data_IF_880106596443
#
_entry.id   IF_880106596443
#
_cell.length_a   1.000
_cell.length_b   1.000
_cell.length_c   1.000
_cell.angle_alpha   90.00
_cell.angle_beta   90.00
_cell.angle_gamma   90.00
#
_symmetry.space_group_name_H-M   'P 1'
#
loop_
_entity.id
_entity.type
_entity.pdbx_description
1 polymer ?
#
# COMPACT_ATOMS: atom_id res chain seq x y z
N UNK A 1 -1.56 2.16 7.53
CA UNK A 1 -1.67 1.81 6.26
C UNK A 1 0.06 0.95 5.98
N UNK A 2 0.60 2.29 5.89
CA UNK A 2 2.42 1.71 5.77
C UNK A 2 2.71 0.46 6.78
N UNK A 3 3.06 0.69 7.84
CA UNK A 3 3.18 -0.63 8.81
C UNK A 3 2.43 -1.81 8.56
N UNK A 4 1.27 -1.99 7.61
CA UNK A 4 0.43 -3.36 7.70
C UNK A 4 0.83 -3.60 6.25
N UNK A 5 1.43 -3.12 5.52
CA UNK A 5 1.59 -3.27 4.04
C UNK A 5 1.40 -4.82 3.64
N UNK A 6 2.06 -5.66 4.40
CA UNK A 6 2.33 -6.64 4.09
C UNK A 6 0.97 -7.60 4.46
N UNK A 7 0.31 -7.73 5.41
CA UNK A 7 -0.70 -7.83 5.59
C UNK A 7 -2.00 -7.58 4.72
N UNK A 8 -1.72 -6.28 4.17
CA UNK A 8 -2.98 -5.56 3.58
C UNK A 8 -2.70 -6.31 1.66
N UNK A 9 -1.66 -7.25 1.72
CA UNK A 9 -0.80 -7.41 0.33
C UNK A 9 -0.38 -6.32 -0.82
N UNK A 10 -0.06 -5.63 0.03
CA UNK A 10 -0.20 -4.05 -1.12
C UNK A 10 1.32 -4.46 -1.69
N UNK A 11 1.54 -3.63 -3.04
CA UNK A 11 2.69 -3.52 -3.93
C UNK A 11 3.40 -2.57 -3.53
N UNK A 12 5.01 -3.04 -2.95
CA UNK A 12 5.68 -2.03 -3.00
C UNK A 12 6.69 -1.96 -3.63
N UNK A 13 7.32 -0.27 -3.72
CA UNK A 13 8.57 0.02 -4.30
C UNK A 13 9.84 -0.83 -3.41
N UNK A 14 11.08 -0.50 -3.78
CA UNK A 14 12.22 -0.99 -3.04
C UNK A 14 12.61 0.27 -1.76
N UNK A 15 12.80 -0.10 -0.56
CA UNK A 15 12.94 0.47 0.56
C UNK A 15 14.11 1.68 0.15
N UNK A 16 14.98 1.02 -0.28
CA UNK A 16 16.52 2.19 -0.46
C UNK A 16 16.26 3.34 -1.48
N UNK A 17 15.08 3.41 -2.11
CA UNK A 17 14.92 4.49 -3.21
C UNK A 17 14.87 5.67 -2.92
N UNK A 18 15.44 6.25 -3.56
CA UNK A 18 15.73 7.74 -2.83
C UNK A 18 14.20 8.70 -3.08
N UNK A 19 13.19 9.56 -2.20
CA UNK A 19 11.95 10.58 -2.32
C UNK A 19 12.75 11.21 -3.42
N UNK A 20 11.81 11.53 -4.46
CA UNK A 20 11.79 12.58 -5.66
C UNK A 20 12.75 12.60 -7.04
N UNK A 21 13.29 11.23 -6.85
CA UNK A 21 14.24 10.89 -7.79
C UNK A 21 13.44 10.05 -9.23
N UNK A 22 14.72 10.10 -10.48
CA UNK A 22 14.24 9.38 -11.40
C UNK A 22 14.11 8.11 -11.30
N UNK A 23 14.90 7.65 -10.10
CA UNK A 23 14.81 5.86 -9.64
C UNK A 23 13.54 6.14 -9.26
N UNK A 24 13.27 6.80 -7.93
CA UNK A 24 11.97 6.31 -8.02
C UNK A 24 10.65 6.55 -8.54
N UNK A 25 10.63 7.38 -9.65
CA UNK A 25 9.40 7.24 -10.67
C UNK A 25 9.57 5.79 -11.21
N UNK A 26 10.52 5.67 -11.60
CA UNK A 26 10.84 4.02 -12.45
C UNK A 26 10.46 2.73 -11.71
N UNK A 27 10.69 2.65 -10.10
CA UNK A 27 10.27 1.79 -9.00
C UNK A 27 8.69 1.97 -8.84
N UNK A 28 7.88 3.01 -9.01
CA UNK A 28 6.17 3.21 -9.12
C UNK A 28 6.13 2.56 -10.26
N UNK A 29 6.74 3.00 -11.44
CA UNK A 29 6.40 2.52 -13.17
C UNK A 29 6.30 1.10 -12.89
N UNK A 30 7.21 0.09 -12.94
CA UNK A 30 7.65 -1.25 -12.45
C UNK A 30 6.65 -1.90 -11.82
N UNK A 31 6.28 -1.02 -10.50
CA UNK A 31 5.06 -1.95 -9.52
C UNK A 31 3.64 -1.55 -10.36
N UNK A 32 3.88 -0.63 -11.05
CA UNK A 32 2.30 -0.36 -11.69
C UNK A 32 1.96 -0.92 -12.23
N UNK A 33 3.27 -1.51 -13.56
CA UNK A 33 2.98 -2.66 -14.32
C UNK A 33 2.89 -4.10 -14.30
N UNK A 34 3.45 -4.37 -13.46
CA UNK A 34 3.61 -5.61 -12.59
C UNK A 34 2.29 -6.48 -12.70
N UNK A 35 1.19 -5.42 -12.24
CA UNK A 35 -0.47 -6.27 -11.96
C UNK A 35 -1.17 -5.82 -12.98
N UNK A 36 -2.40 -6.89 -12.97
CA UNK A 36 -3.62 -6.01 -13.56
C UNK A 36 -4.43 -5.72 -12.81
N UNK A 37 -4.17 -5.54 -11.68
CA UNK A 37 -5.30 -5.06 -10.28
C UNK A 37 -4.87 -4.23 -9.97
N UNK A 38 -5.61 -3.09 -10.53
CA UNK A 38 -6.29 -1.49 -10.18
C UNK A 38 -6.69 -1.47 -8.79
N UNK A 39 -6.61 -2.13 -7.64
CA UNK A 39 -7.54 -2.30 -6.61
C UNK A 39 -6.74 -1.87 -5.47
N UNK A 40 -5.14 -1.77 -5.43
CA UNK A 40 -4.55 -1.66 -4.33
C UNK A 40 -4.01 -0.80 -4.21
N UNK A 41 -3.65 0.34 -3.80
CA UNK A 41 -2.52 1.50 -3.68
C UNK A 41 -1.48 0.45 -3.34
N UNK A 42 0.05 1.52 -3.92
CA UNK A 42 1.14 1.09 -3.90
C UNK A 42 2.21 1.70 -2.22
N UNK A 43 2.80 0.92 -2.03
CA UNK A 43 3.46 1.55 -0.57
C UNK A 43 5.29 1.93 -1.02
N UNK A 44 5.25 3.12 -1.21
CA UNK A 44 6.67 3.27 -1.02
C UNK A 44 7.54 2.93 0.12
N UNK A 45 8.06 2.17 -0.08
CA UNK A 45 9.35 1.52 1.57
C UNK A 45 10.09 2.66 1.59
N UNK A 46 10.91 2.45 2.68
CA UNK A 46 11.37 3.77 3.04
C UNK A 46 11.26 5.31 3.34
N UNK A 47 9.55 5.49 2.53
CA UNK A 47 8.81 6.87 2.89
C UNK A 47 7.51 6.58 3.80
N UNK A 48 7.97 6.87 5.33
CA UNK A 48 6.75 6.87 6.22
C UNK A 48 5.72 7.57 5.46
N UNK A 49 4.66 6.92 5.89
CA UNK A 49 3.33 7.65 4.42
C UNK A 49 3.08 7.71 3.08
N UNK A 50 3.97 6.88 2.99
CA UNK A 50 4.40 6.85 0.98
C UNK A 50 3.76 6.14 0.86
N UNK A 51 2.54 6.51 0.47
CA UNK A 51 1.10 5.68 -0.02
C UNK A 51 0.69 6.39 -1.40
N UNK A 52 0.74 5.74 -2.47
CA UNK A 52 0.07 6.17 -3.87
C UNK A 52 -0.94 5.52 -4.21
N UNK A 53 -2.22 6.14 -4.65
CA UNK A 53 -3.41 5.57 -5.08
C UNK A 53 -3.41 6.65 -6.29
N UNK A 54 -4.55 5.99 -7.75
CA UNK A 54 -5.06 6.56 -8.86
C UNK A 54 -6.11 6.06 -8.87
N UNK A 55 -6.43 6.85 -9.79
CA UNK A 55 -7.76 6.78 -10.66
C UNK A 55 -7.95 7.74 -12.13
N UNK A 56 -8.88 7.26 -12.79
CA UNK A 56 -9.42 8.41 -13.68
C UNK A 56 -9.65 9.98 -13.39
N UNK A 57 -10.41 9.73 -12.63
CA UNK A 57 -10.96 10.82 -11.73
C UNK A 57 -10.94 11.02 -10.38
N UNK A 58 -10.90 11.70 -9.37
CA UNK A 58 -10.26 12.26 -8.30
C UNK A 58 -11.08 11.02 -7.11
N UNK A 59 -12.70 11.33 -6.84
CA UNK A 59 -13.26 9.79 -7.14
C UNK A 59 -12.72 8.83 -6.51
N UNK A 60 -12.18 8.19 -7.94
CA UNK A 60 -11.97 6.23 -7.81
C UNK A 60 -10.44 6.45 -7.09
N UNK A 61 -9.32 8.07 -7.18
CA UNK A 61 -7.86 7.88 -6.43
C UNK A 61 -8.42 7.54 -5.02
N UNK A 62 -9.99 8.43 -4.37
CA UNK A 62 -10.08 8.80 -3.38
C UNK A 62 -10.81 6.95 -2.40
N UNK A 63 -11.93 6.27 -3.67
CA UNK A 63 -12.33 5.17 -3.55
C UNK A 63 -11.00 4.45 -2.89
N UNK A 64 -9.68 4.01 -4.23
CA UNK A 64 -9.21 3.38 -3.66
C UNK A 64 -8.79 2.96 -2.59
N UNK A 65 -8.35 4.70 -2.10
CA UNK A 65 -7.45 5.10 -0.56
C UNK A 65 -8.60 4.15 0.56
N UNK A 66 -10.02 4.88 0.34
CA UNK A 66 -11.05 4.09 1.02
C UNK A 66 -11.31 2.67 1.46
N UNK A 67 -11.17 2.19 0.28
CA UNK A 67 -11.54 0.34 0.18
C UNK A 67 -9.72 -0.03 1.11
N UNK A 68 -8.73 0.41 0.45
CA UNK A 68 -7.64 0.19 1.59
C UNK A 68 -7.55 0.26 3.27
N UNK A 69 -8.57 1.50 3.45
CA UNK A 69 -8.34 1.81 5.36
C UNK A 69 -9.83 0.45 5.29
N UNK A 70 -10.85 0.24 4.82
CA UNK A 70 -11.81 -0.84 5.09
C UNK A 70 -10.83 -1.99 5.63
N UNK A 71 -10.24 -2.81 4.60
CA UNK A 71 -9.63 -4.12 4.70
C UNK A 71 -8.84 -4.03 5.54
N UNK A 72 -7.78 -2.46 6.34
CA UNK A 72 -7.11 -2.20 7.17
C UNK A 72 -8.18 -2.84 8.75
N UNK A 73 -9.20 -2.09 8.39
CA UNK A 73 -10.10 -2.00 9.80
C UNK A 73 -10.73 -3.54 9.76
N UNK A 74 -11.15 -4.42 8.92
CA UNK A 74 -11.29 -5.36 8.66
C UNK A 74 -10.31 -6.59 8.95
N UNK A 75 -9.06 -6.03 9.18
CA UNK A 75 -8.03 -7.29 9.50
C UNK A 75 -7.59 -6.74 11.26
N UNK A 76 -8.07 -5.51 11.73
CA UNK A 76 -7.31 -5.39 13.11
C UNK A 76 -8.82 -5.67 13.66
N UNK A 77 -9.84 -5.71 13.06
CA UNK A 77 -11.20 -6.18 14.25
C UNK A 77 -11.78 -7.69 14.03
N UNK A 78 -10.57 -8.30 13.28
CA UNK A 78 -10.28 -10.04 13.90
C UNK A 78 -10.17 -9.72 14.72
N UNK A 79 -10.62 -10.81 15.47
CA UNK A 79 -10.92 -11.39 17.01
C UNK A 79 -8.95 -12.06 17.23
N UNK A 80 -8.66 -12.06 17.71
CA UNK A 80 -7.22 -12.08 18.23
C UNK A 80 -7.21 -13.70 18.47
N UNK A 81 -7.36 -14.53 17.30
CA UNK A 81 -6.78 -16.04 17.76
C UNK A 81 -5.04 -15.94 17.44
N UNK A 82 -4.60 -15.06 17.90
CA UNK A 82 -2.55 -15.52 17.56
C UNK A 82 -2.54 -15.76 19.01
N UNK A 83 -1.92 -16.80 19.56
CA UNK A 83 -1.44 -17.36 20.88
C UNK A 83 0.03 -16.59 21.15
N UNK A 84 0.82 -16.14 19.57
CA UNK A 84 2.15 -15.53 19.51
C UNK A 84 2.25 -14.32 20.83
N UNK A 85 1.00 -13.29 20.22
CA UNK A 85 1.10 -11.83 21.41
C UNK A 85 0.55 -11.69 22.46
N UNK A 86 0.88 -12.73 23.50
CA UNK A 86 1.01 -13.31 24.44
C UNK A 86 2.31 -13.03 25.61
N UNK A 87 3.36 -12.74 25.05
CA UNK A 87 4.70 -12.65 25.48
C UNK A 87 5.10 -11.22 25.02
#
# INVERSE_FOLDING_TARGET
MWENYKKLAMSTTPENVQYGTPEMAKAIQEVYLQKPVLESPICMLGHIEGLLTWGKTKKEALQLYQNAIMELEKIELQPINDPERIL
#
